data_IF_098372430167
#
_entry.id   IF_098372430167
#
_cell.length_a   1.000
_cell.length_b   1.000
_cell.length_c   1.000
_cell.angle_alpha   90.00
_cell.angle_beta   90.00
_cell.angle_gamma   90.00
#
_symmetry.space_group_name_H-M   'P 1'
#
loop_
_entity.id
_entity.type
_entity.pdbx_description
1 polymer ?
#
# COMPACT_ATOMS: atom_id res chain seq x y z
N UNK A 1 12.25 25.31 -5.75
CA UNK A 1 12.51 24.27 -4.40
C UNK A 1 12.64 23.00 -5.36
N UNK A 2 13.79 22.08 -4.82
CA UNK A 2 14.05 21.30 -6.01
C UNK A 2 13.23 19.91 -5.07
N UNK A 3 12.65 19.06 -6.07
CA UNK A 3 11.96 17.51 -5.61
C UNK A 3 13.30 16.74 -5.42
N UNK A 4 13.60 16.34 -4.01
CA UNK A 4 13.83 15.08 -3.45
C UNK A 4 12.89 13.80 -4.18
N UNK A 5 12.96 13.32 -5.12
CA UNK A 5 12.15 12.37 -6.16
C UNK A 5 13.07 11.21 -5.55
N UNK A 6 14.22 11.25 -5.00
CA UNK A 6 15.03 9.87 -4.27
C UNK A 6 14.95 9.68 -3.15
N UNK A 7 14.08 10.53 -2.01
CA UNK A 7 13.96 10.16 -0.72
C UNK A 7 12.53 9.69 -0.72
N UNK A 8 11.71 10.17 -1.50
CA UNK A 8 9.73 9.50 -1.15
C UNK A 8 9.82 7.76 -1.81
N UNK A 9 10.09 7.04 -0.72
CA UNK A 9 9.72 5.67 -0.73
C UNK A 9 8.75 5.34 -2.22
N UNK A 10 8.40 4.21 -2.40
CA UNK A 10 7.12 3.94 -3.51
C UNK A 10 5.64 4.33 -2.57
N UNK A 11 5.51 3.97 -1.54
CA UNK A 11 4.54 4.40 -1.38
C UNK A 11 3.94 6.11 -0.98
N UNK A 12 4.56 6.78 -1.23
CA UNK A 12 4.76 7.94 -1.15
C UNK A 12 4.89 9.23 -2.52
N UNK A 13 5.57 8.34 -3.38
CA UNK A 13 5.54 8.44 -4.71
C UNK A 13 4.24 7.92 -5.72
N UNK A 14 3.87 6.93 -5.25
CA UNK A 14 2.10 7.06 -5.56
C UNK A 14 1.23 7.71 -5.05
N UNK A 15 1.55 8.42 -3.93
CA UNK A 15 0.72 9.43 -3.11
C UNK A 15 0.72 10.75 -4.01
N UNK A 16 1.95 11.27 -4.06
CA UNK A 16 1.96 12.13 -5.11
C UNK A 16 1.57 12.46 -6.36
N UNK A 17 1.60 11.20 -7.12
CA UNK A 17 1.01 10.84 -8.74
C UNK A 17 -0.49 10.70 -8.92
N UNK A 18 -1.15 10.34 -7.52
CA UNK A 18 -2.65 10.56 -7.24
C UNK A 18 -2.97 12.12 -7.22
N UNK A 19 -2.49 12.85 -6.47
CA UNK A 19 -2.20 14.19 -5.97
C UNK A 19 -2.30 14.88 -7.15
N UNK A 20 -1.10 14.80 -8.38
CA UNK A 20 -1.07 15.36 -9.19
C UNK A 20 -1.88 15.31 -10.44
N UNK A 21 -2.46 13.51 -10.80
CA UNK A 21 -3.50 13.36 -11.61
C UNK A 21 -5.01 14.44 -11.24
N UNK A 22 -5.29 14.52 -9.76
CA UNK A 22 -6.59 15.55 -9.36
C UNK A 22 -6.02 16.52 -9.37
N UNK A 23 -5.34 17.09 -8.76
CA UNK A 23 -4.90 18.31 -9.11
C UNK A 23 -5.00 18.88 -10.73
N UNK A 24 -4.66 18.15 -11.32
CA UNK A 24 -4.83 18.27 -13.07
C UNK A 24 -6.37 18.11 -13.81
N UNK A 25 -6.86 16.96 -13.21
CA UNK A 25 -8.62 17.18 -13.00
C UNK A 25 -9.21 18.21 -12.52
N UNK A 26 -8.50 18.69 -11.10
CA UNK A 26 -9.51 20.01 -10.47
C UNK A 26 -9.29 21.58 -11.87
N UNK A 27 -8.12 21.34 -12.11
CA UNK A 27 -7.71 22.67 -13.10
C UNK A 27 -8.34 22.19 -14.13
N UNK A 28 -8.67 21.44 -14.86
CA UNK A 28 -9.42 21.07 -15.69
C UNK A 28 -11.20 21.57 -15.68
N UNK A 29 -11.81 21.14 -14.60
CA UNK A 29 -13.06 21.42 -13.57
C UNK A 29 -13.15 22.84 -13.68
N UNK A 30 -12.17 23.67 -13.26
CA UNK A 30 -11.99 25.01 -12.90
C UNK A 30 -12.04 25.73 -14.71
N UNK A 31 -11.36 25.09 -15.42
CA UNK A 31 -11.84 25.68 -16.78
C UNK A 31 -12.95 25.43 -17.20
N UNK A 32 -13.48 24.08 -17.22
CA UNK A 32 -15.05 24.55 -17.29
C UNK A 32 -15.77 25.07 -17.45
N UNK A 33 -15.49 25.60 -15.76
CA UNK A 33 -16.73 26.47 -14.85
C UNK A 33 -16.34 27.61 -15.64
N UNK A 34 -15.17 27.95 -16.25
CA UNK A 34 -15.06 29.63 -16.88
C UNK A 34 -15.79 29.32 -18.67
N UNK A 35 -15.61 28.11 -19.18
CA UNK A 35 -15.96 28.13 -20.42
C UNK A 35 -17.73 28.48 -20.29
N UNK A 36 -18.35 27.90 -18.77
CA UNK A 36 -19.83 27.71 -18.86
C UNK A 36 -19.99 29.05 -19.11
N UNK A 37 -19.50 30.46 -17.56
CA UNK A 37 -19.36 31.32 -17.71
C UNK A 37 -19.80 32.26 -18.89
N UNK A 38 -18.67 31.69 -19.99
CA UNK A 38 -19.11 32.75 -21.03
C UNK A 38 -19.85 32.08 -22.19
N UNK A 39 -20.76 31.23 -21.18
CA UNK A 39 -22.37 30.50 -22.75
C UNK A 39 -22.15 29.30 -23.28
N UNK A 40 -20.61 29.04 -23.25
CA UNK A 40 -20.70 27.51 -23.81
C UNK A 40 -21.63 26.21 -23.25
N UNK A 41 -21.99 25.31 -24.10
CA UNK A 41 -23.53 24.50 -23.29
C UNK A 41 -22.28 22.97 -23.62
N UNK A 42 -22.66 22.17 -23.02
CA UNK A 42 -21.66 21.36 -22.27
C UNK A 42 -23.08 19.68 -23.10
N UNK A 43 -22.07 19.12 -23.41
CA UNK A 43 -22.36 17.89 -23.03
C UNK A 43 -22.36 16.77 -22.06
N UNK A 44 -22.81 15.80 -21.65
CA UNK A 44 -23.21 14.59 -20.62
C UNK A 44 -21.87 14.43 -20.11
N UNK A 45 -21.32 13.94 -20.65
CA UNK A 45 -19.92 14.05 -19.72
C UNK A 45 -18.90 15.08 -19.43
N UNK A 46 -19.14 16.08 -19.81
CA UNK A 46 -18.69 17.12 -19.07
C UNK A 46 -19.19 17.33 -17.60
N UNK A 47 -20.64 17.34 -18.15
CA UNK A 47 -21.64 17.70 -16.69
C UNK A 47 -21.07 16.48 -15.62
N UNK A 48 -21.14 15.60 -16.09
CA UNK A 48 -20.46 14.29 -15.18
C UNK A 48 -18.95 14.64 -14.66
N UNK A 49 -18.38 15.67 -15.11
CA UNK A 49 -16.80 15.65 -14.75
C UNK A 49 -17.02 16.80 -14.02
N UNK A 50 -18.09 17.92 -14.00
CA UNK A 50 -18.28 19.07 -13.43
C UNK A 50 -19.15 18.60 -11.87
N UNK A 51 -19.74 17.29 -11.91
CA UNK A 51 -20.27 16.98 -10.67
C UNK A 51 -19.33 16.35 -10.02
N UNK A 52 -18.49 15.71 -10.53
CA UNK A 52 -17.40 14.99 -9.72
C UNK A 52 -16.57 16.10 -8.86
N UNK A 53 -16.41 17.13 -8.90
CA UNK A 53 -15.86 18.28 -8.29
C UNK A 53 -15.47 18.56 -6.93
N UNK A 54 -17.15 18.29 -6.34
CA UNK A 54 -16.78 17.70 -4.53
C UNK A 54 -15.84 16.88 -4.43
N UNK A 55 -16.27 15.79 -4.92
CA UNK A 55 -15.22 14.51 -4.46
C UNK A 55 -14.09 14.80 -4.61
N UNK A 56 -12.95 15.22 -6.11
CA UNK A 56 -12.07 15.79 -6.49
C UNK A 56 -11.40 16.54 -5.30
N UNK A 57 -11.89 17.69 -4.75
CA UNK A 57 -11.57 18.32 -4.16
C UNK A 57 -11.49 17.80 -2.29
N UNK A 58 -12.35 16.37 -1.89
CA UNK A 58 -11.83 16.08 -0.77
C UNK A 58 -11.36 14.60 -0.78
N UNK A 59 -10.81 14.32 -2.31
CA UNK A 59 -10.00 13.59 -2.16
C UNK A 59 -8.43 14.53 -2.26
N UNK A 60 -8.03 15.36 -2.82
CA UNK A 60 -7.22 16.61 -2.36
C UNK A 60 -6.66 16.71 -0.99
N UNK A 61 -7.64 16.95 -0.58
CA UNK A 61 -7.53 17.75 0.75
C UNK A 61 -7.18 16.33 1.71
N UNK A 62 -7.77 14.93 1.53
CA UNK A 62 -7.54 13.54 2.11
C UNK A 62 -6.16 13.04 1.92
N UNK A 63 -5.98 13.60 0.92
CA UNK A 63 -4.46 13.26 -0.32
C UNK A 63 -3.46 14.01 1.11
N UNK A 64 -3.63 15.16 0.80
CA UNK A 64 -2.61 16.27 1.40
C UNK A 64 -2.58 16.04 2.92
N UNK A 65 -3.59 15.56 3.83
CA UNK A 65 -3.19 15.12 4.97
C UNK A 65 -2.77 14.25 5.40
N UNK A 66 -2.49 13.36 4.60
CA UNK A 66 -1.84 11.97 4.87
C UNK A 66 -0.84 11.88 4.64
N UNK A 67 -0.10 12.83 3.51
CA UNK A 67 1.41 13.07 3.37
C UNK A 67 2.05 13.11 4.51
N UNK A 68 1.61 13.67 5.33
CA UNK A 68 3.06 14.52 6.25
C UNK A 68 3.14 13.04 7.18
N UNK A 69 1.26 12.51 7.66
CA UNK A 69 1.92 11.03 9.08
C UNK A 69 2.74 10.13 7.97
N UNK A 70 2.43 10.07 6.77
CA UNK A 70 3.30 8.47 5.75
C UNK A 70 4.46 8.88 5.77
N UNK A 71 5.25 9.94 5.97
CA UNK A 71 6.67 10.75 5.74
C UNK A 71 7.19 10.58 6.96
N UNK A 72 6.72 10.79 7.95
CA UNK A 72 7.02 10.65 9.36
C UNK A 72 7.30 9.14 9.84
N UNK A 73 6.29 8.33 9.21
CA UNK A 73 6.40 7.02 9.86
C UNK A 73 7.07 6.42 8.91
N UNK A 74 7.61 6.26 7.94
CA UNK A 74 8.84 6.11 6.79
C UNK A 74 9.89 6.58 7.86
N UNK A 75 9.94 7.26 7.87
CA UNK A 75 11.32 8.28 8.67
C UNK A 75 11.61 7.65 10.16
N UNK A 76 10.71 7.19 10.73
CA UNK A 76 10.54 6.47 12.17
C UNK A 76 11.32 5.52 11.69
N UNK A 77 10.76 4.73 10.98
CA UNK A 77 10.99 3.09 10.72
C UNK A 77 12.77 3.04 10.44
N UNK A 78 13.03 3.66 9.30
CA UNK A 78 14.15 4.12 8.55
C UNK A 78 15.05 4.28 9.71
N UNK A 79 14.90 5.49 10.99
CA UNK A 79 15.71 4.98 12.23
C UNK A 79 15.75 4.23 12.71
N UNK A 80 14.59 3.60 12.73
CA UNK A 80 14.71 2.32 14.17
C UNK A 80 15.67 1.13 13.02
N UNK A 81 15.41 0.99 12.07
CA UNK A 81 16.12 0.18 11.26
C UNK A 81 17.76 0.46 11.13
N UNK A 82 18.10 1.50 10.87
CA UNK A 82 19.31 1.73 10.81
C UNK A 82 20.05 1.74 13.04
N UNK A 83 18.95 2.19 13.81
CA UNK A 83 19.74 1.65 15.28
C UNK A 83 19.77 0.23 15.44
N UNK A 84 18.61 -0.60 15.41
CA UNK A 84 19.19 -1.88 15.31
C UNK A 84 20.28 -2.67 14.11
N UNK A 85 20.85 -2.11 13.59
CA UNK A 85 21.97 -2.59 12.13
C UNK A 85 22.98 -1.58 12.93
N UNK A 86 23.00 -0.56 13.97
CA UNK A 86 24.18 -0.25 14.51
C UNK A 86 24.53 -0.92 15.74
N UNK A 87 23.54 -1.87 16.11
CA UNK A 87 23.73 -2.36 17.98
C UNK A 87 24.22 -4.05 17.69
N UNK A 88 24.33 -3.93 16.12
CA UNK A 88 25.46 -5.46 15.98
C UNK A 88 26.73 -5.35 16.56
N UNK A 89 27.53 -5.87 17.74
CA UNK A 89 28.64 -5.80 17.86
C UNK A 89 29.73 -6.37 16.68
N UNK A 90 30.26 -6.00 16.79
CA UNK A 90 31.59 -6.01 15.80
C UNK A 90 32.47 -7.12 16.51
N UNK A 91 32.11 -8.21 16.66
CA UNK A 91 32.77 -9.32 17.37
C UNK A 91 33.65 -9.76 16.26
N UNK A 92 35.24 -8.95 16.54
CA UNK A 92 36.50 -9.01 16.31
C UNK A 92 37.39 -9.24 17.64
N UNK A 93 37.48 -10.35 19.03
CA UNK A 93 38.56 -10.83 19.01
C UNK A 93 39.01 -11.86 19.40
N UNK A 94 39.67 -12.02 18.81
CA UNK A 94 40.55 -13.42 19.51
C UNK A 94 41.31 -13.66 20.31
N UNK A 95 40.08 -14.73 21.38
CA UNK A 95 41.20 -15.93 21.90
C UNK A 95 40.35 -16.61 23.24
N UNK A 96 41.02 -17.62 23.45
CA UNK A 96 40.61 -19.09 24.14
C UNK A 96 39.96 -18.61 25.17
N UNK A 97 39.03 -18.92 25.42
CA UNK A 97 38.13 -19.55 26.90
C UNK A 97 37.17 -20.40 27.03
N UNK A 98 37.17 -21.83 26.81
CA UNK A 98 35.86 -22.69 27.48
C UNK A 98 34.68 -22.91 27.21
N UNK A 99 34.53 -23.34 26.37
CA UNK A 99 33.29 -24.73 26.60
C UNK A 99 32.22 -24.69 27.28
N UNK A 100 31.30 -24.10 27.30
CA UNK A 100 30.14 -23.88 28.07
C UNK A 100 28.98 -22.87 26.93
N UNK A 101 29.23 -22.21 26.20
CA UNK A 101 28.46 -21.76 25.45
C UNK A 101 28.29 -22.39 24.34
N UNK A 102 28.22 -23.45 23.54
CA UNK A 102 27.95 -23.77 22.44
C UNK A 102 26.47 -24.12 21.79
N UNK A 103 25.27 -24.45 23.33
CA UNK A 103 24.04 -24.95 23.14
C UNK A 103 22.94 -23.68 22.85
N UNK A 104 23.51 -22.53 23.61
CA UNK A 104 22.22 -21.59 23.59
C UNK A 104 22.19 -21.04 22.05
N UNK A 105 23.58 -21.01 21.48
CA UNK A 105 23.67 -20.18 20.38
C UNK A 105 22.51 -20.76 19.41
N UNK A 106 23.12 -22.00 19.22
CA UNK A 106 22.41 -23.29 18.61
C UNK A 106 20.84 -23.31 18.58
N UNK A 107 20.30 -23.43 20.08
CA UNK A 107 19.23 -22.91 20.12
C UNK A 107 18.33 -21.83 19.61
N UNK A 108 19.00 -20.26 20.21
CA UNK A 108 18.61 -19.60 19.22
C UNK A 108 18.53 -19.13 17.75
N UNK A 109 19.47 -19.51 17.11
CA UNK A 109 19.02 -20.24 15.78
C UNK A 109 18.54 -20.59 15.35
N UNK A 110 17.97 -22.41 15.63
CA UNK A 110 16.96 -23.12 15.47
C UNK A 110 15.52 -21.97 16.21
N UNK A 111 15.31 -21.81 16.81
CA UNK A 111 14.22 -21.02 16.99
C UNK A 111 14.00 -19.62 15.85
N UNK A 112 14.83 -18.93 15.46
CA UNK A 112 14.92 -18.29 14.55
C UNK A 112 14.38 -18.78 13.41
N UNK A 113 15.08 -19.64 12.82
CA UNK A 113 14.96 -20.22 11.31
C UNK A 113 13.40 -21.39 11.29
N UNK A 114 12.74 -21.61 12.84
CA UNK A 114 11.20 -22.13 13.01
C UNK A 114 10.25 -21.22 13.06
N UNK A 115 10.56 -19.69 13.58
CA UNK A 115 10.14 -18.59 13.30
C UNK A 115 9.71 -17.94 11.83
N UNK A 116 10.92 -17.95 11.45
CA UNK A 116 11.13 -17.51 9.80
C UNK A 116 10.20 -18.63 9.17
N UNK A 117 9.93 -19.97 9.25
CA UNK A 117 9.21 -21.29 8.29
C UNK A 117 7.31 -20.97 9.11
N UNK A 118 7.23 -20.71 10.54
CA UNK A 118 6.17 -20.34 10.52
C UNK A 118 5.45 -19.19 10.14
N UNK A 119 6.28 -18.50 9.78
CA UNK A 119 5.79 -16.55 9.13
C UNK A 119 5.94 -17.03 7.85
N UNK A 120 6.54 -17.86 7.00
CA UNK A 120 6.35 -18.19 5.48
C UNK A 120 5.36 -19.03 5.42
N UNK A 121 5.02 -20.02 6.21
CA UNK A 121 3.87 -20.78 5.93
C UNK A 121 2.39 -20.23 5.99
N UNK A 122 2.50 -18.85 7.40
CA UNK A 122 1.16 -18.39 7.68
C UNK A 122 0.98 -17.31 6.72
N UNK A 123 1.90 -16.64 6.05
CA UNK A 123 1.93 -15.63 4.71
C UNK A 123 1.35 -16.31 3.70
N UNK A 124 1.84 -17.48 3.11
CA UNK A 124 1.19 -18.30 2.44
C UNK A 124 0.04 -19.05 2.32
N UNK A 125 -0.50 -19.01 4.04
CA UNK A 125 -1.97 -19.19 3.62
C UNK A 125 -2.98 -18.36 3.82
N UNK A 126 -2.44 -17.24 4.13
CA UNK A 126 -3.12 -16.09 4.02
C UNK A 126 -3.45 -15.71 2.25
N UNK A 127 -2.28 -15.44 1.52
CA UNK A 127 -2.45 -15.23 0.17
C UNK A 127 -2.76 -17.05 -0.90
N UNK A 128 -3.45 -17.48 0.35
CA UNK A 128 -3.92 -19.10 -0.66
C UNK A 128 -5.25 -18.87 -1.34
N UNK A 129 -4.99 -17.29 -2.29
CA UNK A 129 -6.08 -17.15 -3.04
C UNK A 129 -6.48 -18.60 -4.08
N UNK A 130 -7.58 -19.24 -4.08
CA UNK A 130 -7.78 -20.19 -4.45
C UNK A 130 -8.37 -20.16 -5.82
N UNK A 131 -7.41 -20.94 -7.10
CA UNK A 131 -8.00 -20.30 -8.23
C UNK A 131 -9.82 -20.48 -8.51
N UNK A 132 -9.55 -18.93 -9.71
CA UNK A 132 -10.92 -18.24 -9.92
C UNK A 132 -12.32 -19.11 -10.32
N UNK A 133 -11.42 -21.04 -11.07
CA UNK A 133 -11.87 -21.80 -11.05
C UNK A 133 -13.00 -22.30 -9.74
N UNK A 134 -12.91 -22.51 -8.97
CA UNK A 134 -13.24 -22.66 -7.45
C UNK A 134 -15.00 -21.74 -7.07
N UNK A 135 -14.36 -20.27 -7.98
CA UNK A 135 -15.70 -19.48 -7.34
C UNK A 135 -16.61 -19.34 -8.37
N UNK A 136 -16.34 -19.89 -9.08
CA UNK A 136 -17.35 -20.46 -10.61
C UNK A 136 -17.89 -20.85 -10.33
N UNK A 137 -17.46 -22.19 -9.51
CA UNK A 137 -18.15 -23.80 -9.35
C UNK A 137 -19.02 -23.30 -8.52
N UNK A 138 -18.92 -22.57 -7.27
CA UNK A 138 -19.87 -22.03 -6.40
C UNK A 138 -20.77 -21.18 -6.76
N UNK A 139 -20.61 -20.15 -7.88
CA UNK A 139 -21.50 -19.72 -8.45
C UNK A 139 -22.77 -20.35 -9.38
N UNK A 140 -21.88 -21.18 -9.66
CA UNK A 140 -22.97 -22.18 -10.82
C UNK A 140 -24.44 -22.86 -10.20
N UNK A 141 -23.68 -23.21 -8.91
CA UNK A 141 -24.79 -24.41 -8.19
C UNK A 141 -25.56 -23.66 -7.50
N UNK A 142 -25.47 -22.32 -7.70
CA UNK A 142 -26.86 -21.06 -6.53
C UNK A 142 -27.89 -20.82 -8.00
N UNK A 143 -27.26 -20.88 -9.26
CA UNK A 143 -28.33 -20.59 -10.55
C UNK A 143 -29.34 -21.72 -11.11
N UNK A 144 -29.26 -22.63 -10.31
CA UNK A 144 -29.90 -24.18 -10.69
C UNK A 144 -31.25 -24.19 -9.97
N UNK A 145 -31.03 -24.01 -8.81
CA UNK A 145 -32.05 -24.00 -7.34
C UNK A 145 -33.32 -23.21 -7.76
N UNK A 146 -32.90 -22.03 -8.29
CA UNK A 146 -34.17 -20.96 -8.95
C UNK A 146 -34.75 -21.00 -10.28
N UNK A 147 -34.25 -22.22 -10.80
CA UNK A 147 -34.94 -22.34 -12.27
C UNK A 147 -36.28 -23.25 -11.95
N UNK A 148 -36.14 -24.03 -10.98
CA UNK A 148 -37.36 -24.70 -10.57
C UNK A 148 -38.82 -24.22 -10.36
N UNK A 149 -38.91 -22.81 -10.03
CA UNK A 149 -39.98 -22.10 -9.91
C UNK A 149 -40.84 -21.31 -10.84
N UNK A 150 -40.06 -21.52 -12.02
CA UNK A 150 -40.73 -21.16 -13.35
C UNK A 150 -41.52 -22.26 -14.11
N UNK A 151 -41.71 -23.23 -13.64
CA UNK A 151 -42.63 -24.01 -14.54
C UNK A 151 -44.04 -24.60 -13.72
#
# INVERSE_FOLDING_TARGET
MACSEVTDGPVLSLTNKHLRALKKKYNRILQMEESISQGKTLNKEQEEVLRSKPGVVALIDEYEKLRQPLSTALQEELNLSHQVSAAIPTVNKEDEKEKVEALETAEHHSNAVVEDLLNLLYFRSLFNVKPQTDFTSMMLTKTHERGCCIM
#
